data_IF_441912411361
#
_entry.id   IF_441912411361
#
_cell.length_a   1.000
_cell.length_b   1.000
_cell.length_c   1.000
_cell.angle_alpha   90.00
_cell.angle_beta   90.00
_cell.angle_gamma   90.00
#
_symmetry.space_group_name_H-M   'P 1'
#
loop_
_entity.id
_entity.type
_entity.pdbx_description
1 polymer ?
#
# COMPACT_ATOMS: atom_id res chain seq x y z
N UNK A 1 -7.26 2.31 -14.51
CA UNK A 1 -6.22 2.66 -13.59
C UNK A 1 -4.69 2.61 -14.31
N UNK A 2 -3.76 3.85 -13.71
CA UNK A 2 -2.16 3.88 -14.10
C UNK A 2 -1.30 3.38 -13.32
N UNK A 3 -0.84 2.30 -13.16
CA UNK A 3 0.64 2.37 -12.39
C UNK A 3 1.53 3.28 -12.58
N UNK A 4 1.94 4.24 -11.38
CA UNK A 4 2.81 4.82 -11.61
C UNK A 4 3.85 4.40 -11.33
N UNK A 5 3.82 3.52 -10.18
CA UNK A 5 5.51 2.68 -9.31
C UNK A 5 5.46 1.20 -8.87
N UNK A 6 5.97 0.95 -9.16
CA UNK A 6 5.93 -0.78 -8.53
C UNK A 6 7.28 -0.81 -7.49
N UNK A 7 7.02 -1.60 -6.81
CA UNK A 7 8.47 -1.42 -5.98
C UNK A 7 8.10 -3.36 -5.05
N UNK A 8 9.36 -4.15 -5.33
CA UNK A 8 8.86 -5.33 -4.81
C UNK A 8 10.83 -6.10 -4.42
N UNK A 9 10.11 -6.83 -3.39
CA UNK A 9 10.98 -7.88 -2.54
C UNK A 9 10.31 -9.01 -2.12
N UNK A 10 11.19 -9.99 -1.52
CA UNK A 10 10.94 -11.29 -0.95
C UNK A 10 9.71 -11.25 0.17
N UNK A 11 9.48 -10.04 0.27
CA UNK A 11 8.62 -9.65 1.42
C UNK A 11 7.35 -8.58 1.08
N UNK A 12 7.81 -7.25 0.44
CA UNK A 12 6.72 -6.15 0.43
C UNK A 12 6.91 -6.07 -1.42
N UNK A 13 5.34 -5.86 -1.65
CA UNK A 13 5.16 -5.04 -2.77
C UNK A 13 4.58 -4.39 -2.23
N UNK A 14 4.90 -2.95 -2.89
CA UNK A 14 4.35 -1.38 -2.86
C UNK A 14 4.49 -0.95 -4.44
N UNK A 15 2.72 -0.52 -4.54
CA UNK A 15 2.20 -0.16 -6.29
C UNK A 15 1.29 1.03 -5.72
N UNK A 16 2.12 2.40 -6.12
CA UNK A 16 1.56 3.60 -6.70
C UNK A 16 1.05 2.93 -7.89
N UNK A 17 -0.36 3.92 -7.84
CA UNK A 17 -1.13 4.05 -8.80
C UNK A 17 -2.28 5.16 -8.94
N UNK A 18 -2.55 5.40 -10.00
CA UNK A 18 -3.59 6.03 -10.12
C UNK A 18 -4.94 5.72 -10.38
N UNK A 19 -6.05 6.38 -10.20
CA UNK A 19 -7.63 5.62 -10.04
C UNK A 19 -8.64 6.76 -10.08
N UNK A 20 -9.11 7.00 -10.86
CA UNK A 20 -10.29 7.89 -10.97
C UNK A 20 -10.09 9.26 -10.43
N UNK A 21 -8.59 9.73 -10.44
CA UNK A 21 -8.16 10.67 -10.56
C UNK A 21 -7.34 11.72 -9.46
N UNK A 22 -7.37 9.88 -8.41
CA UNK A 22 -6.76 9.93 -7.36
C UNK A 22 -5.54 8.89 -7.16
N UNK A 23 -4.22 9.33 -6.39
CA UNK A 23 -3.65 8.38 -6.07
C UNK A 23 -3.76 7.40 -5.33
N UNK A 24 -3.60 6.03 -5.00
CA UNK A 24 -3.74 5.16 -4.48
C UNK A 24 -2.36 4.37 -4.06
N UNK A 25 -2.38 4.13 -2.99
CA UNK A 25 -1.00 3.17 -2.47
C UNK A 25 -1.34 1.82 -1.90
N UNK A 26 -1.25 1.50 -2.66
CA UNK A 26 -1.04 -0.40 -1.97
C UNK A 26 0.27 -1.02 -1.75
N UNK A 27 0.08 -1.66 -0.68
CA UNK A 27 1.14 -2.72 0.03
C UNK A 27 0.89 -4.02 0.19
N UNK A 28 1.44 -5.02 0.02
CA UNK A 28 1.67 -6.03 0.64
C UNK A 28 2.46 -6.76 0.93
N UNK A 29 2.64 -7.30 2.58
CA UNK A 29 3.56 -7.92 3.34
C UNK A 29 2.83 -9.58 2.96
N UNK A 30 4.35 -10.38 2.41
CA UNK A 30 4.03 -11.43 1.55
C UNK A 30 3.90 -12.50 2.83
N UNK A 31 5.27 -12.49 3.70
CA UNK A 31 5.07 -12.83 5.06
C UNK A 31 4.02 -13.27 6.46
N UNK A 32 3.41 -12.11 6.01
CA UNK A 32 2.70 -11.91 7.46
C UNK A 32 0.85 -12.01 6.34
N UNK A 33 1.11 -12.05 5.17
CA UNK A 33 -0.28 -12.12 4.54
C UNK A 33 -1.62 -11.13 4.91
N UNK A 34 -0.96 -10.14 4.81
CA UNK A 34 -1.47 -8.64 5.47
C UNK A 34 -1.44 -7.50 3.67
N UNK A 35 -2.40 -6.63 3.45
CA UNK A 35 -3.01 -6.27 2.22
C UNK A 35 -3.15 -4.39 2.88
N UNK A 36 -2.81 -3.72 2.30
CA UNK A 36 -3.25 -2.83 2.96
C UNK A 36 -3.32 -1.58 1.67
N UNK A 37 -4.40 -0.31 1.37
CA UNK A 37 -4.82 0.00 0.10
C UNK A 37 -4.68 1.58 1.13
N UNK A 38 -4.74 2.47 0.64
CA UNK A 38 -4.68 3.98 1.01
C UNK A 38 -4.81 5.27 -0.34
N UNK A 39 -5.22 5.92 0.07
CA UNK A 39 -4.81 7.75 -0.27
C UNK A 39 -3.99 8.20 0.59
N UNK A 40 -2.63 8.59 0.64
CA UNK A 40 -1.86 9.89 0.96
C UNK A 40 -2.85 10.91 1.18
N UNK A 41 -2.15 12.14 2.64
CA UNK A 41 -2.96 12.91 2.22
C UNK A 41 -1.75 13.65 1.81
N UNK A 42 -0.67 13.56 1.35
CA UNK A 42 0.26 14.59 0.97
C UNK A 42 1.28 13.67 0.02
N UNK A 43 2.04 14.24 -1.31
CA UNK A 43 3.17 13.22 -1.85
C UNK A 43 3.82 12.25 -0.99
N UNK A 44 3.90 11.21 -1.20
CA UNK A 44 4.82 10.01 -0.66
C UNK A 44 5.94 9.85 -1.09
N UNK A 45 7.04 9.87 -0.67
CA UNK A 45 8.70 9.39 -1.51
C UNK A 45 8.57 8.40 -0.98
N UNK A 46 7.91 7.53 -2.29
CA UNK A 46 8.25 6.24 -2.15
C UNK A 46 9.25 5.45 -2.65
N UNK A 47 10.17 5.99 -3.39
CA UNK A 47 11.67 5.51 -3.18
C UNK A 47 12.66 5.63 -2.19
N UNK A 48 12.16 6.78 -1.80
CA UNK A 48 13.06 7.65 0.02
C UNK A 48 12.74 6.02 0.95
N UNK A 49 11.18 5.76 1.33
CA UNK A 49 11.08 5.22 1.90
C UNK A 49 11.59 3.48 1.66
N UNK A 50 11.73 3.54 0.36
CA UNK A 50 12.31 2.07 -0.10
C UNK A 50 13.60 1.51 0.12
N UNK A 51 14.78 2.43 0.00
CA UNK A 51 15.39 3.03 0.31
C UNK A 51 15.80 2.78 1.62
N UNK A 52 15.18 2.85 2.55
CA UNK A 52 15.12 3.05 4.43
C UNK A 52 14.73 1.74 4.49
N UNK A 53 13.91 1.26 3.94
CA UNK A 53 13.76 -0.22 4.25
C UNK A 53 14.58 -1.30 3.73
N UNK A 54 15.12 -0.96 2.66
CA UNK A 54 16.53 -1.81 2.60
C UNK A 54 18.25 -1.54 3.20
N UNK A 55 18.32 -0.45 3.68
CA UNK A 55 19.09 -0.14 4.60
C UNK A 55 19.46 0.15 5.94
N UNK A 56 18.14 0.44 6.46
CA UNK A 56 17.86 0.48 7.84
C UNK A 56 17.18 -0.32 8.37
N UNK A 57 18.03 -1.77 9.95
CA UNK A 57 17.39 -2.62 9.99
C UNK A 57 15.97 -2.67 10.97
N UNK A 58 15.82 -1.50 11.29
CA UNK A 58 15.07 -1.14 12.56
C UNK A 58 13.70 -0.45 11.44
N UNK A 59 13.59 -0.33 10.06
CA UNK A 59 12.69 0.83 9.85
C UNK A 59 11.33 -0.12 9.29
N UNK A 60 10.09 0.10 9.91
CA UNK A 60 9.15 -0.62 9.65
C UNK A 60 8.17 -0.10 8.14
N UNK A 61 8.92 -0.58 6.98
CA UNK A 61 8.25 0.06 6.26
C UNK A 61 6.83 0.33 6.04
N UNK A 62 6.15 -0.87 6.66
CA UNK A 62 4.32 -0.91 6.97
C UNK A 62 3.63 0.30 7.47
N UNK A 63 4.48 0.40 8.63
CA UNK A 63 4.19 1.15 10.16
C UNK A 63 4.40 3.24 9.42
N UNK A 64 5.29 2.95 8.62
CA UNK A 64 5.70 4.52 7.99
C UNK A 64 4.68 4.76 6.99
N UNK A 65 4.76 3.94 6.34
CA UNK A 65 3.70 4.22 5.21
C UNK A 65 1.87 4.49 5.47
N UNK A 66 1.35 3.29 6.79
CA UNK A 66 0.42 3.28 6.80
C UNK A 66 -0.03 4.61 8.08
N UNK A 67 0.99 5.25 8.44
CA UNK A 67 0.72 6.81 9.37
C UNK A 67 1.13 7.89 7.99
N UNK A 68 0.82 7.91 6.76
CA UNK A 68 1.27 8.75 5.82
C UNK A 68 -0.59 8.58 5.10
N UNK A 69 -1.11 7.37 5.04
CA UNK A 69 -1.96 7.41 4.86
C UNK A 69 -3.48 7.73 5.18
N UNK A 70 -4.56 8.67 4.57
CA UNK A 70 -5.26 9.13 5.85
C UNK A 70 -6.32 8.55 5.20
N UNK A 71 -6.93 8.13 4.50
CA UNK A 71 -8.04 6.99 4.21
C UNK A 71 -7.59 5.53 3.97
N UNK A 72 -7.41 4.86 4.33
CA UNK A 72 -7.29 3.20 4.35
C UNK A 72 -8.09 2.37 4.56
N UNK A 73 -7.69 1.02 3.82
CA UNK A 73 -8.28 -0.54 4.09
C UNK A 73 -7.41 -1.03 4.59
N UNK A 74 -6.94 -2.12 5.56
CA UNK A 74 -5.93 -2.96 5.97
C UNK A 74 -6.65 -4.68 6.16
N UNK A 75 -5.84 -5.35 5.79
CA UNK A 75 -6.74 -6.74 5.73
C UNK A 75 -5.56 -7.50 6.08
N UNK A 76 -5.65 -8.80 7.33
CA UNK A 76 -5.00 -9.49 7.80
C UNK A 76 -5.82 -10.58 8.27
N UNK A 77 -5.77 -11.97 7.35
CA UNK A 77 -6.12 -13.18 7.14
C UNK A 77 -7.70 -13.23 7.51
N UNK A 78 -8.35 -13.19 8.15
CA UNK A 78 -9.33 -13.27 8.90
C UNK A 78 -10.04 -11.68 9.61
N UNK A 79 -9.52 -10.11 9.74
CA UNK A 79 -9.51 -9.22 9.82
C UNK A 79 -9.33 -8.21 8.90
N UNK A 80 -10.02 -7.38 9.05
CA UNK A 80 -10.60 -5.99 8.64
C UNK A 80 -10.87 -5.04 9.45
N UNK A 81 -9.44 -3.99 8.88
CA UNK A 81 -10.07 -2.61 9.47
C UNK A 81 -10.13 -1.29 8.40
N UNK A 82 -11.51 -0.71 8.46
CA UNK A 82 -11.63 0.33 7.15
C UNK A 82 -11.95 1.05 7.98
N UNK A 83 -11.03 2.38 7.29
CA UNK A 83 -10.52 3.88 8.03
C UNK A 83 -10.42 4.73 6.69
N UNK A 84 -12.17 4.70 6.33
CA UNK A 84 -12.40 5.82 4.78
C UNK A 84 -12.24 5.20 3.68
N UNK A 85 -11.49 4.20 3.87
CA UNK A 85 -11.65 2.97 2.64
C UNK A 85 -12.60 1.61 3.17
N UNK A 86 -13.07 1.21 1.84
CA UNK A 86 -13.33 0.07 1.81
C UNK A 86 -12.88 -1.08 1.52
N UNK A 87 -13.19 -2.62 1.90
CA UNK A 87 -12.54 -3.86 1.73
C UNK A 87 -13.00 -4.29 -0.07
N UNK A 88 -14.04 -3.63 -0.45
CA UNK A 88 -14.85 -3.66 -1.41
C UNK A 88 -13.60 -2.92 -2.56
N UNK A 89 -12.81 -1.48 -1.90
CA UNK A 89 -12.47 -1.06 -2.88
C UNK A 89 -10.88 -1.34 -3.18
N UNK A 90 -10.80 -2.44 -1.98
CA UNK A 90 -9.28 -2.97 -2.27
C UNK A 90 -9.61 -4.36 -2.71
N UNK A 91 -10.75 -4.69 -2.80
CA UNK A 91 -10.34 -5.67 -4.34
C UNK A 91 -11.19 -5.75 -5.43
N UNK A 92 -11.45 -4.69 -6.05
CA UNK A 92 -11.34 -3.97 -7.18
C UNK A 92 -10.17 -3.63 -7.80
N UNK A 93 -9.04 -2.66 -6.78
CA UNK A 93 -8.08 -1.99 -7.27
C UNK A 93 -6.99 -3.50 -7.21
N UNK A 94 -7.14 -4.58 -6.39
CA UNK A 94 -6.73 -5.85 -7.06
C UNK A 94 -6.93 -6.84 -8.20
N UNK A 95 -8.29 -6.42 -8.22
CA UNK A 95 -8.94 -7.22 -9.58
C UNK A 95 -8.61 -6.21 -11.03
N UNK A 96 -8.22 -5.21 -10.96
CA UNK A 96 -7.23 -4.52 -11.73
C UNK A 96 -6.19 -4.41 -11.86
N UNK A 97 -5.24 -4.15 -10.69
CA UNK A 97 -3.77 -4.56 -10.99
C UNK A 97 -3.56 -6.12 -11.61
N UNK A 98 -4.28 -7.43 -11.24
CA UNK A 98 -3.83 -8.32 -12.04
C UNK A 98 -4.29 -8.51 -13.31
N UNK A 99 -4.79 -8.24 -14.06
CA UNK A 99 -5.43 -7.55 -15.13
C UNK A 99 -4.25 -6.93 -16.32
#
# INVERSE_FOLDING_TARGET
MKVLRKLEDDRYLIVEAEVDNRIFIYLKDKQQKTESLGIPEKRVDLDKMWEKHRTEKDFCLPCELLLLLEQKVITAENSVAELGLTLERLQEFKTILNR
#
